data_IF_992807370866
#
_entry.id   IF_992807370866
#
_cell.length_a   1.000
_cell.length_b   1.000
_cell.length_c   1.000
_cell.angle_alpha   90.00
_cell.angle_beta   90.00
_cell.angle_gamma   90.00
#
_symmetry.space_group_name_H-M   'P 1'
#
loop_
_entity.id
_entity.type
_entity.pdbx_description
1 polymer ?
#
# COMPACT_ATOMS: atom_id res chain seq x y z
N UNK A 1 -13.04 23.12 11.42
CA UNK A 1 -13.74 23.66 12.48
C UNK A 1 -14.25 24.66 13.15
N UNK A 2 -13.51 25.40 13.10
CA UNK A 2 -13.43 27.29 13.34
C UNK A 2 -14.56 27.37 12.30
N UNK A 3 -14.34 27.45 10.89
CA UNK A 3 -15.57 28.07 9.80
C UNK A 3 -16.88 27.84 10.26
N UNK A 4 -16.76 26.03 10.28
CA UNK A 4 -18.21 25.70 11.27
C UNK A 4 -18.42 26.21 12.22
N UNK A 5 -18.37 26.62 12.72
CA UNK A 5 -18.69 27.63 14.04
C UNK A 5 -18.76 29.02 13.75
N UNK A 6 -17.82 29.11 13.16
CA UNK A 6 -18.20 31.15 12.76
C UNK A 6 -19.34 30.91 11.80
N UNK A 7 -19.65 29.91 10.98
CA UNK A 7 -20.97 29.97 9.67
C UNK A 7 -22.12 29.75 10.41
N UNK A 8 -22.03 28.45 11.48
CA UNK A 8 -23.49 28.55 12.68
C UNK A 8 -24.12 29.64 13.78
N UNK A 9 -22.72 30.37 13.95
CA UNK A 9 -22.88 31.56 14.93
C UNK A 9 -23.93 32.78 13.86
N UNK A 10 -22.91 32.93 12.62
CA UNK A 10 -23.27 33.75 11.15
C UNK A 10 -24.96 33.61 11.10
N UNK A 11 -25.12 32.63 11.16
CA UNK A 11 -26.57 32.19 11.07
C UNK A 11 -27.15 32.44 11.83
N UNK A 12 -27.16 31.72 13.23
CA UNK A 12 -27.94 32.69 14.48
C UNK A 12 -28.14 33.93 14.39
N UNK A 13 -27.60 34.42 14.69
CA UNK A 13 -27.01 35.74 14.46
C UNK A 13 -28.04 36.18 13.27
N UNK A 14 -27.84 35.88 12.20
CA UNK A 14 -29.28 36.35 11.30
C UNK A 14 -30.66 36.40 11.04
N UNK A 15 -30.96 34.76 12.17
CA UNK A 15 -32.23 34.78 12.38
C UNK A 15 -33.00 35.83 13.06
N UNK A 16 -31.88 36.31 14.49
CA UNK A 16 -32.50 37.30 15.09
C UNK A 16 -32.43 38.39 15.30
N UNK A 17 -32.09 39.10 13.94
CA UNK A 17 -32.00 40.77 13.62
C UNK A 17 -32.36 40.91 12.79
N UNK A 18 -33.44 41.91 12.63
CA UNK A 18 -34.03 41.96 11.17
C UNK A 18 -33.87 43.74 10.53
N UNK A 19 -32.94 43.26 9.64
CA UNK A 19 -32.68 43.57 8.57
C UNK A 19 -31.60 43.66 8.17
N UNK A 20 -30.86 42.09 8.10
CA UNK A 20 -29.36 41.15 7.53
C UNK A 20 -29.82 40.39 6.57
N UNK A 21 -31.45 40.51 5.86
CA UNK A 21 -31.69 39.52 5.19
C UNK A 21 -30.60 39.28 3.89
N UNK A 22 -29.51 40.15 3.60
CA UNK A 22 -28.97 40.26 2.71
C UNK A 22 -27.44 39.13 2.55
N UNK A 23 -27.38 39.03 4.23
CA UNK A 23 -26.23 37.90 4.47
C UNK A 23 -26.01 36.52 4.42
N UNK A 24 -28.02 36.33 3.84
CA UNK A 24 -28.14 34.85 3.55
C UNK A 24 -28.06 34.37 2.55
N UNK A 25 -27.50 35.37 1.68
CA UNK A 25 -27.51 35.05 0.37
C UNK A 25 -25.90 34.58 0.16
N UNK A 26 -25.10 35.31 1.22
CA UNK A 26 -23.70 34.52 1.40
C UNK A 26 -22.93 33.33 1.83
N UNK A 27 -24.15 33.41 2.84
CA UNK A 27 -23.66 32.54 4.30
C UNK A 27 -24.36 31.00 3.75
N UNK A 28 -25.39 31.26 3.45
CA UNK A 28 -25.78 30.13 2.36
C UNK A 28 -25.00 28.96 1.58
N UNK A 29 -24.49 29.28 0.47
CA UNK A 29 -24.03 28.69 -0.36
C UNK A 29 -22.64 28.23 0.30
N UNK A 30 -22.34 29.03 1.49
CA UNK A 30 -20.28 29.20 1.84
C UNK A 30 -20.55 27.34 2.98
N UNK A 31 -21.84 27.40 3.15
CA UNK A 31 -22.46 26.98 4.80
C UNK A 31 -22.32 25.41 3.86
N UNK A 32 -23.36 25.33 2.99
CA UNK A 32 -23.75 24.00 1.76
C UNK A 32 -22.24 23.96 1.30
N UNK A 33 -21.28 24.90 0.54
CA UNK A 33 -20.00 24.37 0.03
C UNK A 33 -19.16 23.47 1.31
N UNK A 34 -19.09 24.34 2.22
CA UNK A 34 -18.43 23.56 3.88
C UNK A 34 -18.71 22.39 3.73
N UNK A 35 -20.07 22.55 3.80
CA UNK A 35 -20.68 20.65 4.41
C UNK A 35 -20.37 19.50 3.00
N UNK A 36 -20.47 19.95 1.82
CA UNK A 36 -20.26 19.43 0.43
C UNK A 36 -18.53 18.75 0.62
N UNK A 37 -17.63 19.91 0.95
CA UNK A 37 -16.40 19.43 1.10
C UNK A 37 -16.22 18.41 2.29
N UNK A 38 -16.67 18.33 3.66
CA UNK A 38 -16.66 17.93 4.87
C UNK A 38 -17.29 16.14 4.25
N UNK A 39 -18.62 16.26 3.27
CA UNK A 39 -18.89 15.09 3.16
C UNK A 39 -17.95 14.24 1.89
N UNK A 40 -17.14 14.94 1.22
CA UNK A 40 -16.32 14.70 0.19
C UNK A 40 -15.26 14.18 0.94
N UNK A 41 -14.91 14.87 1.92
CA UNK A 41 -14.12 14.43 2.56
C UNK A 41 -13.68 13.09 3.46
N UNK A 42 -14.89 12.84 3.74
CA UNK A 42 -15.32 11.77 4.63
C UNK A 42 -15.65 10.27 3.97
N UNK A 43 -15.89 10.71 2.39
CA UNK A 43 -15.93 9.80 1.67
C UNK A 43 -14.49 9.48 0.86
N UNK A 44 -13.68 10.24 0.66
CA UNK A 44 -12.67 10.41 0.35
C UNK A 44 -11.07 10.01 1.55
N UNK A 45 -12.06 9.80 2.54
CA UNK A 45 -10.67 9.78 3.54
C UNK A 45 -11.25 7.90 3.82
N UNK A 46 -12.45 7.07 3.16
CA UNK A 46 -13.07 6.24 3.60
C UNK A 46 -12.53 5.22 1.98
N UNK A 47 -11.81 5.64 1.74
CA UNK A 47 -11.04 4.07 0.68
C UNK A 47 -10.10 3.48 1.95
N UNK A 48 -10.55 2.68 2.76
CA UNK A 48 -9.76 1.75 2.91
C UNK A 48 -9.55 0.95 1.63
N UNK A 49 -8.51 0.12 1.35
CA UNK A 49 -7.59 -0.43 0.14
C UNK A 49 -8.28 -2.03 -0.16
N UNK A 50 -9.38 -1.45 -0.54
CA UNK A 50 -10.10 -2.98 -1.13
C UNK A 50 -9.84 -3.63 -1.90
N UNK A 51 -9.32 -4.48 -2.14
CA UNK A 51 -9.36 -5.47 -2.91
C UNK A 51 -10.46 -5.02 -4.12
N UNK A 52 -10.21 -4.48 -5.09
CA UNK A 52 -11.07 -4.26 -5.90
C UNK A 52 -10.49 -3.14 -7.55
N UNK A 53 -9.14 -2.32 -7.59
CA UNK A 53 -8.36 -2.08 -8.57
C UNK A 53 -7.09 -1.86 -8.63
N UNK A 54 -6.44 -2.34 -9.40
CA UNK A 54 -5.27 -2.48 -9.66
C UNK A 54 -4.53 -1.25 -8.96
N UNK A 55 -3.63 -1.39 -7.95
CA UNK A 55 -2.58 -0.41 -7.20
C UNK A 55 -1.28 -0.97 -7.31
N UNK A 56 -0.64 -0.32 -7.07
CA UNK A 56 0.85 -0.22 -6.29
C UNK A 56 1.08 -1.19 -5.43
N UNK A 57 1.81 -2.05 -5.19
CA UNK A 57 2.37 -3.19 -4.25
C UNK A 57 3.61 -3.14 -3.94
N UNK A 58 4.25 -2.90 -3.04
CA UNK A 58 5.63 -3.15 -2.64
C UNK A 58 6.00 -4.50 -1.83
N UNK A 59 6.93 -4.65 -2.25
CA UNK A 59 7.32 -6.48 -1.95
C UNK A 59 8.96 -5.95 -1.12
N UNK A 60 9.03 -6.34 0.15
CA UNK A 60 10.02 -6.72 0.75
C UNK A 60 10.60 -7.84 0.07
N UNK A 61 11.63 -7.71 -0.96
CA UNK A 61 12.36 -8.81 -1.51
C UNK A 61 13.66 -9.42 -0.53
N UNK A 62 13.56 -8.52 0.63
CA UNK A 62 14.94 -9.52 1.43
C UNK A 62 13.89 -10.21 2.62
N UNK A 63 12.34 -9.96 2.66
CA UNK A 63 11.91 -10.73 3.54
C UNK A 63 11.53 -12.55 2.79
N UNK A 64 10.86 -11.74 1.48
CA UNK A 64 10.45 -12.74 0.75
C UNK A 64 11.02 -13.88 -0.04
N UNK A 65 12.97 -13.81 -0.51
CA UNK A 65 13.71 -14.44 -0.61
C UNK A 65 13.68 -15.55 0.23
N UNK A 66 13.38 -15.24 1.20
CA UNK A 66 13.61 -16.97 2.42
C UNK A 66 12.06 -17.72 2.89
N UNK A 67 11.34 -17.03 1.83
CA UNK A 67 9.65 -17.90 2.13
C UNK A 67 9.68 -19.50 1.79
N UNK A 68 10.58 -19.88 0.74
CA UNK A 68 10.61 -21.48 0.23
C UNK A 68 10.63 -22.01 1.47
N UNK A 69 12.37 -22.08 2.22
CA UNK A 69 12.63 -23.28 2.85
C UNK A 69 13.87 -22.38 3.91
N UNK A 70 13.76 -21.34 3.69
CA UNK A 70 14.59 -20.16 4.49
C UNK A 70 16.07 -19.58 4.02
N UNK A 71 16.15 -19.97 3.10
CA UNK A 71 17.14 -20.32 1.85
C UNK A 71 17.30 -19.10 1.08
N UNK A 72 18.10 -17.88 1.13
CA UNK A 72 18.29 -16.62 0.33
C UNK A 72 17.84 -16.94 -1.42
N UNK A 73 16.61 -17.10 -1.81
CA UNK A 73 16.33 -17.42 -3.26
C UNK A 73 15.92 -16.05 -4.13
N UNK A 74 16.37 -16.14 -4.92
CA UNK A 74 15.46 -15.18 -5.98
C UNK A 74 14.16 -15.52 -6.79
N UNK A 75 13.80 -17.24 -6.86
CA UNK A 75 12.71 -17.88 -7.53
C UNK A 75 11.56 -17.19 -6.69
N UNK A 76 10.89 -17.16 -5.06
CA UNK A 76 10.21 -16.31 -4.30
C UNK A 76 9.92 -15.08 -5.37
N UNK A 77 10.44 -14.36 -5.56
CA UNK A 77 10.43 -13.17 -5.26
C UNK A 77 9.80 -12.94 -7.24
N UNK A 78 10.45 -13.79 -7.89
CA UNK A 78 9.46 -13.97 -8.98
C UNK A 78 8.51 -14.48 -8.98
N UNK A 79 7.99 -15.53 -8.35
CA UNK A 79 6.53 -16.15 -8.16
C UNK A 79 5.44 -15.01 -7.58
N UNK A 80 6.16 -14.71 -6.37
CA UNK A 80 5.27 -13.36 -5.81
C UNK A 80 5.10 -12.38 -7.15
N UNK A 81 6.15 -11.81 -7.53
CA UNK A 81 6.09 -10.83 -8.16
C UNK A 81 4.83 -11.19 -9.79
N UNK A 82 5.05 -12.22 -9.84
CA UNK A 82 4.17 -13.19 -11.55
C UNK A 82 2.36 -12.57 -10.74
N UNK A 83 2.78 -13.82 -9.56
CA UNK A 83 1.29 -14.11 -8.80
C UNK A 83 0.58 -12.24 -8.64
N UNK A 84 1.49 -11.56 -8.62
CA UNK A 84 0.34 -10.30 -8.31
C UNK A 84 0.44 -9.69 -9.64
N UNK A 85 1.23 -9.53 -10.35
CA UNK A 85 0.78 -9.02 -11.80
C UNK A 85 -0.60 -9.73 -12.72
N UNK A 86 -0.50 -11.45 -12.37
CA UNK A 86 -1.60 -12.20 -12.94
C UNK A 86 -3.49 -11.39 -12.28
N UNK A 87 -2.93 -10.46 -11.05
CA UNK A 87 -4.21 -10.40 -10.12
C UNK A 87 -4.29 -8.66 -10.35
N UNK A 88 -3.53 -8.13 -11.56
CA UNK A 88 -3.20 -6.70 -12.21
C UNK A 88 -2.88 -5.73 -11.08
N UNK A 89 -1.94 -6.02 -9.96
CA UNK A 89 -0.86 -5.39 -9.25
C UNK A 89 0.18 -4.74 -10.36
N UNK A 90 0.62 -3.58 -9.79
CA UNK A 90 1.68 -3.73 -10.49
C UNK A 90 2.63 -3.30 -9.16
N UNK A 91 3.68 -4.52 -9.05
CA UNK A 91 4.60 -4.68 -8.19
C UNK A 91 6.39 -3.97 -8.25
N UNK A 92 6.62 -3.37 -7.05
CA UNK A 92 7.86 -2.68 -6.49
C UNK A 92 8.38 -3.56 -5.69
N UNK A 93 9.75 -4.41 -6.39
CA UNK A 93 10.36 -4.75 -5.01
C UNK A 93 11.52 -4.13 -4.35
N UNK A 94 11.54 -3.47 -2.91
CA UNK A 94 12.78 -3.37 -2.21
C UNK A 94 13.63 -4.24 -2.33
N UNK A 95 15.15 -4.53 -1.82
CA UNK A 95 15.69 -4.95 -1.02
C UNK A 95 16.89 -3.87 0.09
N UNK A 96 16.84 -5.02 1.04
CA UNK A 96 18.14 -4.42 2.07
C UNK A 96 19.45 -4.67 1.24
N UNK A 97 20.25 -3.95 1.99
CA UNK A 97 21.76 -3.78 1.19
C UNK A 97 22.43 -5.27 1.30
N UNK A 98 22.10 -6.32 2.06
CA UNK A 98 22.78 -7.52 2.05
C UNK A 98 22.24 -8.19 0.71
N UNK A 99 20.77 -7.98 0.41
CA UNK A 99 20.19 -9.50 -0.23
C UNK A 99 21.43 -10.00 -1.88
N UNK A 100 21.84 -8.48 -2.08
CA UNK A 100 23.44 -9.05 -3.77
C UNK A 100 23.76 -9.75 -2.83
N UNK A 101 24.65 -9.71 -1.62
CA UNK A 101 25.46 -10.62 -0.91
C UNK A 101 25.24 -11.64 -0.88
N UNK A 102 23.90 -11.77 0.02
CA UNK A 102 23.10 -13.20 0.00
C UNK A 102 22.81 -14.13 -1.30
N UNK A 103 22.53 -13.46 -2.29
CA UNK A 103 21.98 -14.12 -3.32
C UNK A 103 23.33 -14.66 -4.62
N UNK A 104 24.14 -13.81 -4.30
CA UNK A 104 25.52 -13.95 -5.17
C UNK A 104 26.89 -13.99 -4.91
N UNK A 105 27.36 -14.27 -2.91
CA UNK A 105 27.81 -14.38 -2.40
C UNK A 105 28.71 -12.59 -2.47
N UNK A 106 28.89 -11.61 -3.48
CA UNK A 106 29.46 -10.35 -4.01
C UNK A 106 28.34 -9.32 -3.65
N UNK A 107 28.60 -7.64 -3.40
CA UNK A 107 27.16 -7.23 -3.74
C UNK A 107 26.81 -6.90 -4.89
N UNK A 108 25.79 -7.05 -5.14
CA UNK A 108 25.16 -6.32 -6.85
C UNK A 108 24.27 -5.52 -6.47
N UNK A 109 24.57 -4.57 -7.40
CA UNK A 109 23.56 -3.07 -7.79
C UNK A 109 22.06 -3.61 -8.35
N UNK A 110 21.03 -2.70 -8.48
CA UNK A 110 19.49 -2.67 -8.91
C UNK A 110 19.77 -4.04 -10.13
N UNK A 111 20.78 -3.36 -11.55
CA UNK A 111 20.93 -4.43 -12.46
C UNK A 111 20.45 -4.92 -12.57
N UNK A 112 21.40 -6.09 -11.41
CA UNK A 112 21.22 -7.61 -11.56
C UNK A 112 20.07 -7.71 -11.64
N UNK A 113 19.34 -7.54 -10.71
CA UNK A 113 18.15 -7.82 -10.03
C UNK A 113 17.01 -7.34 -11.09
N UNK A 114 17.11 -6.59 -11.91
CA UNK A 114 16.23 -6.25 -13.33
C UNK A 114 15.88 -7.44 -13.91
N UNK A 115 17.27 -8.01 -14.59
CA UNK A 115 17.17 -8.99 -15.14
C UNK A 115 16.31 -10.64 -14.86
N UNK A 116 16.90 -10.40 -13.09
CA UNK A 116 16.69 -11.59 -12.81
C UNK A 116 15.04 -11.51 -12.63
N UNK A 117 14.47 -10.41 -12.13
CA UNK A 117 13.10 -10.24 -12.01
C UNK A 117 12.50 -10.30 -12.69
N UNK A 118 13.41 -9.87 -13.79
CA UNK A 118 12.04 -9.86 -15.26
C UNK A 118 11.04 -8.11 -15.39
N UNK A 119 11.50 -7.13 -14.01
CA UNK A 119 10.97 -5.74 -13.82
C UNK A 119 11.89 -4.82 -14.36
N UNK A 120 11.32 -3.77 -14.70
CA UNK A 120 11.92 -2.59 -15.36
C UNK A 120 12.36 -1.75 -14.16
N UNK A 121 13.86 -1.40 -14.62
CA UNK A 121 14.62 -0.68 -13.61
C UNK A 121 13.87 0.57 -12.29
N UNK A 122 13.19 0.70 -12.83
CA UNK A 122 12.01 1.73 -12.23
C UNK A 122 11.22 1.55 -10.94
N UNK A 123 11.11 -0.08 -11.05
CA UNK A 123 10.04 -1.34 -10.57
C UNK A 123 11.20 -1.70 -9.38
N UNK A 124 12.45 -1.93 -9.07
CA UNK A 124 13.55 -2.87 -8.28
C UNK A 124 14.69 -1.73 -7.65
N UNK A 125 14.35 -1.77 -6.62
CA UNK A 125 15.39 -0.76 -6.21
C UNK A 125 16.30 -2.02 -4.49
N UNK A 126 17.65 -1.56 -4.43
CA UNK A 126 18.29 -1.99 -3.07
C UNK A 126 18.48 -0.81 -2.43
N UNK A 127 18.17 -0.64 -1.51
CA UNK A 127 18.35 0.12 -0.41
C UNK A 127 20.27 0.44 0.18
N UNK A 128 20.76 1.55 0.02
CA UNK A 128 22.31 1.47 0.22
C UNK A 128 22.43 1.53 1.35
N UNK A 129 23.78 0.92 1.72
CA UNK A 129 24.58 0.43 2.93
C UNK A 129 24.76 1.08 3.99
N UNK A 130 24.18 0.94 5.30
CA UNK A 130 23.94 1.91 6.53
C UNK A 130 22.80 2.51 6.02
N UNK A 131 21.86 2.48 5.58
CA UNK A 131 20.72 3.21 5.56
C UNK A 131 19.94 1.80 5.78
N UNK A 132 18.61 1.98 6.58
CA UNK A 132 17.49 1.03 7.18
C UNK A 132 16.79 0.78 5.80
N UNK A 133 16.50 -0.53 5.65
CA UNK A 133 15.51 -1.05 4.80
C UNK A 133 13.80 -0.78 4.66
N UNK A 134 13.68 -0.96 6.26
CA UNK A 134 12.06 -0.86 7.01
C UNK A 134 11.46 0.63 6.39
N UNK A 135 12.21 1.91 7.22
CA UNK A 135 11.42 2.91 6.91
C UNK A 135 11.70 3.36 5.14
N UNK A 136 12.45 2.64 4.29
CA UNK A 136 12.59 2.79 2.77
C UNK A 136 11.24 1.92 2.28
N UNK A 137 10.93 0.58 2.68
CA UNK A 137 10.20 0.27 2.30
C UNK A 137 8.92 0.81 2.41
N UNK A 138 8.64 1.25 3.55
CA UNK A 138 7.69 2.07 4.19
C UNK A 138 7.37 3.52 3.70
N UNK A 139 8.15 3.98 3.26
CA UNK A 139 7.89 5.63 2.51
C UNK A 139 7.55 5.14 1.16
N UNK A 140 7.80 4.28 0.75
CA UNK A 140 7.68 3.96 -0.70
C UNK A 140 6.19 3.92 -1.06
N UNK A 141 5.95 2.74 -0.24
CA UNK A 141 4.52 1.93 0.05
C UNK A 141 3.48 3.17 0.15
N UNK A 142 4.42 4.39 1.27
CA UNK A 142 3.09 5.45 1.49
C UNK A 142 3.33 6.41 0.07
N UNK A 143 4.19 6.60 -0.29
CA UNK A 143 3.97 7.72 -1.16
C UNK A 143 3.41 7.28 -2.54
N UNK A 144 3.31 6.14 -2.80
CA UNK A 144 2.66 5.26 -3.87
C UNK A 144 0.81 5.01 -3.29
N UNK A 145 0.72 5.32 -2.29
CA UNK A 145 -0.76 4.24 -1.64
C UNK A 145 -0.81 3.04 -2.38
N UNK A 146 0.33 2.51 -1.78
CA UNK A 146 0.61 1.06 -2.01
C UNK A 146 0.71 -0.19 -0.93
N UNK A 147 0.60 -0.82 -0.91
CA UNK A 147 0.10 -2.05 0.13
C UNK A 147 1.76 -2.41 0.48
N UNK A 148 2.28 -3.61 1.57
CA UNK A 148 3.29 -3.82 1.62
C UNK A 148 3.51 -5.57 1.76
N UNK A 149 4.02 -6.05 0.72
CA UNK A 149 4.12 -7.78 0.63
C UNK A 149 4.88 -7.97 2.07
N UNK A 150 5.21 -8.56 3.29
CA UNK A 150 6.29 -9.11 4.09
C UNK A 150 5.67 -10.13 4.93
N UNK A 151 6.21 -10.89 5.68
CA UNK A 151 5.71 -11.05 6.91
C UNK A 151 6.40 -10.47 7.77
N UNK A 152 7.14 -9.23 7.88
CA UNK A 152 7.87 -8.68 9.01
C UNK A 152 6.95 -8.07 9.94
N UNK A 153 6.89 -7.41 10.66
CA UNK A 153 5.63 -6.27 11.69
C UNK A 153 6.16 -4.92 11.47
N UNK A 154 7.44 -4.69 11.38
CA UNK A 154 7.80 -3.35 11.43
C UNK A 154 7.55 -2.63 12.60
N UNK A 155 7.56 -3.35 13.79
CA UNK A 155 6.58 -2.75 15.03
C UNK A 155 6.99 -1.21 15.73
N UNK A 156 8.68 -1.44 15.19
CA UNK A 156 9.69 -0.30 15.68
C UNK A 156 9.06 1.38 15.01
N UNK A 157 8.55 0.71 13.85
CA UNK A 157 8.17 2.14 13.12
C UNK A 157 6.87 2.62 12.68
N UNK A 158 5.79 2.10 13.84
CA UNK A 158 4.22 2.16 13.64
C UNK A 158 4.43 3.30 14.61
N UNK A 159 5.13 3.90 14.70
CA UNK A 159 4.72 5.52 15.33
C UNK A 159 5.05 6.55 14.18
N UNK A 160 5.77 6.22 13.35
CA UNK A 160 5.92 7.03 12.30
C UNK A 160 5.38 6.55 11.20
N UNK A 161 4.84 5.37 10.67
CA UNK A 161 4.08 4.73 9.57
C UNK A 161 2.86 4.18 10.69
N UNK A 162 1.76 4.72 10.73
CA UNK A 162 0.75 4.31 11.84
C UNK A 162 -0.29 3.36 10.60
N UNK A 163 0.02 3.26 8.94
CA UNK A 163 -0.60 2.31 8.25
C UNK A 163 -0.14 0.88 8.64
N UNK A 164 0.68 0.89 8.94
CA UNK A 164 1.39 -0.95 9.51
C UNK A 164 0.34 -1.35 10.41
N UNK A 165 -0.69 -0.70 11.33
CA UNK A 165 -1.74 -1.05 11.86
C UNK A 165 -2.65 -0.81 11.11
N UNK A 166 -3.36 -0.84 9.77
CA UNK A 166 -4.08 -0.45 8.79
C UNK A 166 -4.44 -2.05 8.53
N UNK A 167 -5.56 -2.63 8.63
CA UNK A 167 -5.80 -4.33 8.03
C UNK A 167 -6.00 -4.24 6.25
N UNK A 168 -5.13 -4.95 5.87
CA UNK A 168 -4.90 -4.86 4.62
C UNK A 168 -3.38 -4.50 3.85
N UNK A 169 -3.08 -2.77 5.00
CA UNK A 169 -1.81 -2.70 4.57
C UNK A 169 -0.85 -3.71 4.39
N UNK A 170 -0.30 -4.54 5.38
CA UNK A 170 0.42 -5.75 5.37
C UNK A 170 -0.36 -6.66 4.68
N UNK A 171 0.74 -7.03 3.55
CA UNK A 171 0.02 -8.62 3.29
C UNK A 171 1.42 -9.76 3.18
N UNK A 172 0.63 -10.49 4.18
CA UNK A 172 1.43 -11.95 4.50
C UNK A 172 1.22 -13.21 3.36
N UNK A 173 1.98 -13.79 3.25
CA UNK A 173 2.09 -14.92 2.07
C UNK A 173 3.39 -16.40 2.70
N UNK A 174 3.43 -16.70 1.81
CA UNK A 174 4.12 -17.95 1.94
C UNK A 174 4.24 -18.98 1.49
N UNK A 175 4.67 -20.04 1.47
CA UNK A 175 4.14 -21.46 0.73
C UNK A 175 3.75 -22.59 1.53
N UNK A 176 2.93 -23.18 0.97
CA UNK A 176 1.81 -24.45 1.56
C UNK A 176 1.80 -25.47 0.76
N UNK A 177 1.99 -26.87 0.56
CA UNK A 177 2.25 -27.64 -0.37
C UNK A 177 3.24 -27.38 -1.39
N UNK A 178 4.44 -26.33 -1.41
CA UNK A 178 4.72 -26.51 -2.59
C UNK A 178 3.96 -25.05 -3.58
N UNK A 179 2.92 -24.62 -3.11
CA UNK A 179 2.08 -23.60 -3.34
C UNK A 179 2.14 -21.99 -3.33
N UNK A 180 2.43 -20.96 -3.48
CA UNK A 180 2.61 -20.01 -2.99
C UNK A 180 0.93 -19.44 -2.75
N UNK A 181 0.65 -19.03 -1.57
CA UNK A 181 -0.47 -17.59 -1.33
C UNK A 181 0.04 -16.73 -0.02
N UNK A 182 -1.00 -15.83 -0.56
CA UNK A 182 -0.67 -14.35 -0.20
C UNK A 182 -2.10 -14.42 0.75
N UNK A 183 -2.14 -13.39 1.46
CA UNK A 183 -3.70 -12.73 2.60
C UNK A 183 -4.46 -12.10 2.03
N UNK A 184 -4.02 -11.97 0.22
CA UNK A 184 -4.75 -11.53 -0.88
C UNK A 184 -5.88 -11.93 -1.42
N UNK A 185 -5.30 -13.40 -1.49
CA UNK A 185 -5.77 -14.49 -2.27
C UNK A 185 -7.75 -14.66 -1.66
N UNK A 186 -7.98 -15.35 -2.61
CA UNK A 186 -9.85 -15.25 -1.92
C UNK A 186 -9.66 -16.98 -0.91
N UNK A 187 -10.78 -16.87 -0.10
CA UNK A 187 -10.45 -18.20 0.54
C UNK A 187 -10.15 -19.39 0.26
N UNK A 188 -10.87 -19.54 -0.93
CA UNK A 188 -10.66 -20.44 -2.00
C UNK A 188 -9.79 -20.49 -3.15
N UNK A 189 -8.12 -20.98 -2.74
CA UNK A 189 -7.58 -21.13 -4.16
C UNK A 189 -8.04 -21.19 -5.34
N UNK A 190 -8.27 -20.22 -6.21
CA UNK A 190 -8.66 -20.94 -7.53
C UNK A 190 -7.85 -21.73 -8.25
N UNK A 191 -7.70 -22.80 -7.94
CA UNK A 191 -7.30 -23.49 -8.84
C UNK A 191 -8.14 -24.05 -9.90
N UNK A 192 -8.09 -22.92 -10.88
CA UNK A 192 -8.81 -23.59 -12.07
C UNK A 192 -8.52 -24.72 -12.94
N UNK A 193 -8.47 -26.08 -12.01
CA UNK A 193 -7.84 -27.42 -12.31
C UNK A 193 -9.27 -27.37 -13.35
N UNK A 194 -8.78 -27.86 -14.75
CA UNK A 194 -9.79 -28.35 -15.63
C UNK A 194 -10.39 -29.17 -15.68
N UNK A 195 -11.45 -29.33 -15.82
CA UNK A 195 -12.33 -30.57 -16.52
C UNK A 195 -11.68 -31.18 -17.57
N UNK A 196 -10.85 -32.19 -17.39
CA UNK A 196 -10.80 -33.39 -17.93
C UNK A 196 -12.15 -34.18 -17.93
N UNK A 197 -12.94 -34.08 -18.71
CA UNK A 197 -13.71 -35.21 -19.36
C UNK A 197 -13.46 -36.20 -19.60
N UNK A 198 -13.59 -37.31 -18.94
CA UNK A 198 -13.77 -38.35 -19.84
C UNK A 198 -14.67 -38.87 -20.59
#
# INVERSE_FOLDING_TARGET
MFLLVLSLAGLAAALVLPGLSDLVLITGPSALASLFLLLRGWGVRRRPGGAGKAGYIVIDGSNVMHWADGTPRLDPVQEVVRHLERRGFTPGVVFDANAGYLLSGRYQHDHAFEKLLGLPRDRVMVVDKGTPADPTILRAASDMTARVVSNDRYRDWAAEFPQIRQPGFLVRGGYSGGQLWLDLDPPDGGASGGKRRA
#
